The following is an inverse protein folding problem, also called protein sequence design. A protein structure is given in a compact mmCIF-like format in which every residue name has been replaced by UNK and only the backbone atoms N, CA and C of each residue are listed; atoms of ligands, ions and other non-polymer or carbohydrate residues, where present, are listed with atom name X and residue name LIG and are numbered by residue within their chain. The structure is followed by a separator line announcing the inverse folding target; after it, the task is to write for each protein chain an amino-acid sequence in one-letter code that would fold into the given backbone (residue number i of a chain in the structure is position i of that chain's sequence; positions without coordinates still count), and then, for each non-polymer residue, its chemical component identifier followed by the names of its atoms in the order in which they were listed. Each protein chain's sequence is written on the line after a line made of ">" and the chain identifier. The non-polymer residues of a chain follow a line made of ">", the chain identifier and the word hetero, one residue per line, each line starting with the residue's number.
data_IF_235655664145
#
_entry.id   IF_235655664145
#
_cell.length_a   1.000
_cell.length_b   1.000
_cell.length_c   1.000
_cell.angle_alpha   90.00
_cell.angle_beta   90.00
_cell.angle_gamma   90.00
#
_symmetry.space_group_name_H-M   'P 1'
#
loop_
_entity.id
_entity.type
_entity.pdbx_description
1 polymer ?
#
# COMPACT_ATOMS: atom_id res chain seq x y z
N UNK A 1 9.76 13.97 47.01
CA UNK A 1 9.32 15.69 46.19
C UNK A 1 10.64 16.46 45.38
N UNK A 2 9.99 16.69 44.51
CA UNK A 2 11.25 17.71 43.27
C UNK A 2 11.72 16.87 42.37
N UNK A 3 11.28 16.49 41.11
CA UNK A 3 11.70 16.74 39.38
C UNK A 3 13.01 17.90 39.34
N UNK A 4 13.51 17.48 38.38
CA UNK A 4 14.35 18.88 38.11
C UNK A 4 14.32 17.97 36.54
N UNK A 5 13.58 18.57 35.50
CA UNK A 5 13.34 18.38 33.74
C UNK A 5 15.15 19.57 33.39
N UNK A 6 15.39 18.93 32.48
CA UNK A 6 16.30 19.89 31.69
C UNK A 6 15.49 20.43 30.28
N UNK A 7 15.35 21.51 30.72
CA UNK A 7 14.96 22.66 29.33
C UNK A 7 15.96 22.83 28.44
N UNK A 8 16.46 22.71 27.40
CA UNK A 8 17.75 23.48 26.55
C UNK A 8 17.18 24.85 25.79
N UNK A 9 18.04 25.70 25.60
CA UNK A 9 17.47 26.99 25.19
C UNK A 9 17.19 26.96 23.56
N UNK A 10 16.31 28.40 23.20
CA UNK A 10 16.29 28.89 22.47
C UNK A 10 17.77 29.80 22.04
N UNK A 11 18.35 30.34 21.05
CA UNK A 11 19.13 31.21 20.70
C UNK A 11 18.57 31.82 19.36
N UNK A 12 18.44 33.17 19.42
CA UNK A 12 18.12 34.01 18.61
C UNK A 12 18.80 35.05 18.18
N UNK A 13 18.98 35.15 17.10
CA UNK A 13 19.97 36.45 16.19
C UNK A 13 21.46 37.23 17.08
N UNK A 14 22.14 37.32 15.78
CA UNK A 14 23.15 38.75 15.95
C UNK A 14 23.17 38.84 14.72
N UNK A 15 22.10 39.84 14.11
CA UNK A 15 23.10 40.79 13.28
C UNK A 15 23.95 41.64 13.40
N UNK A 16 25.25 41.59 12.51
CA UNK A 16 25.53 43.21 11.98
C UNK A 16 26.69 43.30 11.06
N UNK A 17 26.85 43.82 9.57
CA UNK A 17 27.48 44.60 9.65
C UNK A 17 28.76 44.26 8.58
N UNK A 18 29.19 44.73 7.44
CA UNK A 18 28.96 45.98 6.60
C UNK A 18 30.05 45.94 4.98
N UNK A 19 29.05 46.13 4.12
CA UNK A 19 30.12 47.52 3.32
C UNK A 19 29.51 47.64 1.88
N UNK A 20 29.90 48.54 1.58
CA UNK A 20 28.81 49.76 0.42
C UNK A 20 29.84 49.04 -1.13
N UNK A 21 28.63 49.25 -1.88
CA UNK A 21 29.02 49.59 -3.44
C UNK A 21 29.94 48.69 -4.76
N UNK A 22 28.43 47.97 -5.73
CA UNK A 22 28.87 48.35 -6.66
C UNK A 22 27.77 48.34 -7.53
N UNK A 23 27.92 49.25 -8.71
CA UNK A 23 27.06 49.38 -9.86
C UNK A 23 27.44 47.74 -10.53
N UNK A 24 26.02 47.43 -11.14
CA UNK A 24 26.14 46.05 -12.08
C UNK A 24 24.75 45.70 -12.20
N UNK A 25 24.66 46.24 -13.74
CA UNK A 25 23.08 46.05 -13.76
C UNK A 25 22.67 44.25 -13.94
N UNK A 26 22.16 43.60 -13.10
CA UNK A 26 21.69 42.42 -12.95
C UNK A 26 20.35 41.78 -13.43
N UNK A 27 20.98 41.08 -14.45
CA UNK A 27 19.90 40.11 -15.32
C UNK A 27 18.21 39.51 -14.32
N UNK A 28 17.15 39.98 -14.25
CA UNK A 28 15.85 39.84 -13.59
C UNK A 28 16.17 38.14 -13.35
N UNK A 29 16.08 37.62 -11.97
CA UNK A 29 16.69 36.37 -11.43
C UNK A 29 15.30 35.95 -11.78
N UNK A 30 15.56 34.42 -12.51
CA UNK A 30 14.46 33.61 -12.72
C UNK A 30 14.34 32.97 -11.87
N UNK A 31 13.08 32.84 -11.69
CA UNK A 31 12.38 32.24 -10.09
C UNK A 31 13.16 31.33 -9.55
N UNK A 32 13.63 31.02 -8.17
CA UNK A 32 13.95 29.84 -8.05
C UNK A 32 13.48 28.45 -8.44
N UNK A 33 14.26 27.83 -9.23
CA UNK A 33 13.47 25.99 -9.13
C UNK A 33 13.29 25.77 -7.40
N UNK A 34 12.61 25.06 -7.50
CA UNK A 34 11.96 24.07 -6.15
C UNK A 34 12.63 24.63 -5.00
N UNK A 35 11.73 25.09 -4.12
CA UNK A 35 12.38 26.17 -3.19
C UNK A 35 13.24 25.04 -1.87
N UNK A 36 14.31 25.28 -1.19
CA UNK A 36 14.95 24.74 -0.52
C UNK A 36 14.16 24.10 1.01
N UNK A 37 12.99 25.14 1.11
CA UNK A 37 11.88 24.41 2.21
C UNK A 37 11.45 23.45 1.77
N UNK A 38 10.79 23.83 0.91
CA UNK A 38 10.26 22.08 0.69
C UNK A 38 11.21 20.63 0.47
N UNK A 39 12.70 20.77 0.15
CA UNK A 39 13.03 19.59 0.25
C UNK A 39 13.29 19.10 2.38
N UNK A 40 13.36 20.27 2.71
CA UNK A 40 13.30 20.01 4.62
C UNK A 40 12.23 20.10 4.99
N UNK A 41 11.30 20.34 5.10
CA UNK A 41 9.47 19.66 5.49
C UNK A 41 9.88 18.16 4.69
N UNK A 42 10.18 17.56 3.53
CA UNK A 42 9.89 16.11 3.11
C UNK A 42 10.71 15.45 4.01
N UNK A 43 12.18 15.91 4.47
CA UNK A 43 12.82 15.65 5.10
C UNK A 43 12.78 15.16 6.92
N UNK A 44 11.93 15.87 7.03
CA UNK A 44 11.39 15.74 8.27
C UNK A 44 10.25 15.05 8.44
N UNK A 45 9.43 15.15 7.45
CA UNK A 45 8.48 14.13 7.26
C UNK A 45 9.07 12.50 7.41
N UNK A 46 9.86 12.33 6.89
CA UNK A 46 10.62 10.84 6.71
C UNK A 46 11.48 10.99 8.04
N UNK A 47 11.60 11.88 8.41
CA UNK A 47 12.58 11.63 9.92
C UNK A 47 11.16 11.34 10.99
N UNK A 48 10.06 11.85 11.19
CA UNK A 48 8.56 12.17 11.96
C UNK A 48 8.48 10.51 11.69
N UNK A 49 8.35 9.73 10.44
CA UNK A 49 7.32 8.84 9.96
C UNK A 49 8.37 7.74 10.40
N UNK A 50 9.84 7.72 10.47
CA UNK A 50 10.31 6.48 10.92
C UNK A 50 10.86 6.18 12.38
N UNK A 51 10.28 7.77 12.93
CA UNK A 51 10.38 7.46 14.62
C UNK A 51 9.21 6.84 15.03
N UNK A 52 8.08 7.38 14.50
CA UNK A 52 6.95 6.53 14.70
C UNK A 52 6.88 5.32 14.56
N UNK A 53 7.41 4.58 13.63
CA UNK A 53 7.21 3.40 12.99
C UNK A 53 8.06 2.36 13.89
N UNK A 54 9.35 2.97 14.46
CA UNK A 54 10.13 2.41 15.81
C UNK A 54 9.49 2.14 16.73
N UNK A 55 8.78 3.83 17.15
CA UNK A 55 7.89 3.31 18.38
C UNK A 55 6.52 2.21 18.24
N UNK A 56 6.41 2.49 17.26
CA UNK A 56 5.17 1.19 16.85
C UNK A 56 5.33 0.23 17.08
N UNK A 57 6.51 -0.48 15.91
CA UNK A 57 7.14 -1.56 16.13
C UNK A 57 7.39 -2.53 17.87
N UNK A 58 8.13 -1.06 18.50
CA UNK A 58 9.00 -1.53 19.37
C UNK A 58 7.30 -1.61 20.83
N UNK A 59 5.99 -1.30 20.53
CA UNK A 59 4.79 -1.21 21.10
C UNK A 59 5.00 -0.18 21.72
N UNK A 60 5.91 0.84 22.24
CA UNK A 60 5.90 2.03 23.07
C UNK A 60 4.41 3.07 22.36
N UNK A 61 3.03 2.26 22.46
CA UNK A 61 1.96 3.07 21.95
C UNK A 61 1.73 4.35 23.08
N UNK A 62 2.12 4.28 23.93
CA UNK A 62 2.25 5.66 24.71
C UNK A 62 2.86 6.95 24.22
N UNK A 63 4.10 6.54 23.76
CA UNK A 63 5.17 7.17 23.23
C UNK A 63 4.63 8.12 22.26
N UNK A 64 4.02 6.94 21.18
CA UNK A 64 3.11 6.93 19.92
C UNK A 64 2.30 8.40 20.17
N UNK A 65 1.62 7.89 21.16
CA UNK A 65 0.15 8.69 21.36
C UNK A 65 1.17 10.43 22.07
N UNK A 66 1.69 10.53 23.18
CA UNK A 66 2.42 11.66 23.64
C UNK A 66 2.84 12.53 22.63
N UNK A 67 4.21 12.11 21.42
CA UNK A 67 4.60 12.58 20.55
C UNK A 67 3.46 13.13 19.19
N UNK A 68 2.32 11.98 19.23
CA UNK A 68 1.55 12.26 17.69
C UNK A 68 0.27 13.35 18.71
N UNK A 69 0.08 13.67 19.33
CA UNK A 69 -0.82 14.87 19.83
C UNK A 69 -0.12 15.41 19.79
N UNK A 70 0.88 16.07 20.21
CA UNK A 70 1.79 17.37 20.41
C UNK A 70 1.45 17.85 18.42
N UNK A 71 2.30 16.78 17.95
CA UNK A 71 2.55 16.80 16.56
C UNK A 71 1.68 17.38 15.37
N UNK A 72 0.22 16.88 15.98
CA UNK A 72 -0.76 17.45 14.83
C UNK A 72 -1.57 18.39 14.98
N UNK A 73 -0.68 19.58 16.47
CA UNK A 73 -0.75 20.79 16.64
C UNK A 73 0.36 21.85 15.29
N UNK A 74 1.12 21.06 14.98
CA UNK A 74 1.98 21.71 13.68
C UNK A 74 1.33 22.54 12.61
N UNK A 75 2.42 23.38 12.65
CA UNK A 75 1.21 24.58 11.36
C UNK A 75 1.76 24.00 10.01
N UNK A 76 2.61 22.86 9.91
CA UNK A 76 2.56 22.43 8.41
C UNK A 76 1.72 21.20 8.01
N UNK A 77 0.85 21.35 6.63
CA UNK A 77 -0.14 20.58 6.96
C UNK A 77 0.12 18.52 6.76
N UNK A 78 1.52 18.56 5.90
CA UNK A 78 2.55 17.51 5.54
C UNK A 78 3.15 17.01 6.89
N UNK A 79 3.70 17.96 8.29
CA UNK A 79 3.73 17.36 9.24
C UNK A 79 2.46 16.71 10.49
N UNK A 80 1.64 17.87 10.30
CA UNK A 80 0.82 17.58 11.44
C UNK A 80 0.12 16.48 10.65
N UNK A 81 -0.43 15.96 9.70
CA UNK A 81 -1.13 14.83 9.05
C UNK A 81 -0.40 13.34 9.32
N UNK A 82 1.11 13.27 9.70
CA UNK A 82 1.99 11.66 9.83
C UNK A 82 1.09 11.56 11.27
N UNK A 83 1.08 11.69 12.31
CA UNK A 83 0.61 10.46 13.35
C UNK A 83 -0.65 10.11 13.33
N UNK A 84 -1.50 10.56 12.48
CA UNK A 84 -3.13 10.50 12.33
C UNK A 84 -3.07 8.73 12.52
N UNK A 85 -2.44 8.15 11.54
CA UNK A 85 -2.83 6.64 11.45
C UNK A 85 -1.94 5.92 12.36
N UNK A 86 -0.49 6.51 12.98
CA UNK A 86 -0.14 6.03 14.47
C UNK A 86 -0.85 6.20 15.63
N UNK A 87 -1.45 7.24 15.86
CA UNK A 87 -2.90 7.80 16.64
C UNK A 87 -4.23 6.35 17.07
N UNK A 88 -4.99 6.37 15.48
CA UNK A 88 -5.68 5.35 15.42
C UNK A 88 -5.22 4.07 16.09
N UNK A 89 -4.28 3.13 15.36
CA UNK A 89 -3.08 2.06 15.79
C UNK A 89 -3.05 2.07 17.14
N UNK A 90 -2.49 2.86 18.19
CA UNK A 90 -1.79 3.35 19.44
C UNK A 90 -3.14 3.64 20.07
N UNK A 91 -3.94 3.95 20.23
CA UNK A 91 -5.43 3.95 20.92
C UNK A 91 -5.91 2.80 21.06
N UNK A 92 -6.09 2.06 20.22
CA UNK A 92 -6.27 0.34 19.89
C UNK A 92 -5.93 0.24 20.81
N UNK A 93 -4.51 -0.55 20.57
CA UNK A 93 -3.37 -1.20 21.78
C UNK A 93 -3.58 -0.75 22.80
N UNK A 94 -3.85 0.30 22.79
CA UNK A 94 -3.92 0.72 25.22
C UNK A 94 -4.91 0.37 25.33
N UNK A 95 -5.85 -0.03 24.60
CA UNK A 95 -7.94 -0.06 24.86
C UNK A 95 -8.58 1.37 25.15
N UNK A 96 -8.26 2.04 24.34
CA UNK A 96 -8.81 3.45 23.80
C UNK A 96 -9.91 3.25 22.68
N UNK A 97 -10.41 2.35 22.67
CA UNK A 97 -11.33 2.36 21.12
C UNK A 97 -12.17 3.20 20.95
N UNK A 98 -12.52 4.13 21.96
CA UNK A 98 -13.45 5.12 21.30
C UNK A 98 -12.56 6.50 20.59
N UNK A 99 -11.36 6.27 21.40
CA UNK A 99 -10.61 7.33 20.52
C UNK A 99 -10.08 6.88 19.21
N UNK A 100 -9.17 6.12 19.38
CA UNK A 100 -9.20 5.32 17.83
C UNK A 100 -10.43 5.28 16.82
N UNK A 101 -11.48 4.91 16.80
CA UNK A 101 -12.79 4.91 16.01
C UNK A 101 -13.18 6.40 15.67
N UNK A 102 -13.17 7.46 16.79
CA UNK A 102 -13.35 8.45 16.49
C UNK A 102 -12.03 9.63 14.98
N UNK A 103 -10.84 8.95 15.62
CA UNK A 103 -10.15 8.99 14.46
C UNK A 103 -10.06 9.00 12.67
N UNK A 104 -10.66 6.84 13.18
CA UNK A 104 -10.32 6.96 11.74
C UNK A 104 -11.62 7.28 11.23
N UNK A 105 -12.79 7.80 11.64
CA UNK A 105 -14.41 8.11 11.04
C UNK A 105 -13.75 9.16 10.71
N UNK A 106 -13.21 10.20 11.45
CA UNK A 106 -12.98 11.68 10.92
C UNK A 106 -11.83 11.43 9.78
N UNK A 107 -11.06 10.66 9.54
CA UNK A 107 -10.30 10.32 8.27
C UNK A 107 -10.93 9.68 7.19
N UNK A 108 -11.85 8.76 7.34
CA UNK A 108 -12.32 8.45 6.31
C UNK A 108 -13.60 8.80 5.53
N UNK A 109 -14.24 9.49 6.55
CA UNK A 109 -15.63 10.17 6.23
C UNK A 109 -16.26 10.41 4.87
N UNK A 110 -15.15 10.94 4.04
CA UNK A 110 -15.13 11.73 3.01
C UNK A 110 -14.45 10.54 1.98
N UNK A 111 -14.26 9.10 2.31
CA UNK A 111 -13.33 8.53 1.65
C UNK A 111 -14.40 7.78 0.50
N UNK A 112 -14.03 7.75 -1.22
CA UNK A 112 -14.71 7.21 -1.76
C UNK A 112 -14.55 5.70 -1.71
N UNK A 113 -14.65 4.59 -2.63
CA UNK A 113 -14.03 3.30 -2.23
C UNK A 113 -13.20 2.99 -2.84
N UNK A 114 -12.25 3.55 -4.03
CA UNK A 114 -10.67 3.28 -3.94
C UNK A 114 -9.84 4.17 -3.19
N UNK A 115 -9.88 4.79 -2.27
CA UNK A 115 -9.52 6.00 -0.99
C UNK A 115 -9.69 4.44 0.04
N UNK A 116 -11.06 3.99 -0.16
CA UNK A 116 -11.22 2.73 1.38
C UNK A 116 -10.43 2.16 0.98
N UNK A 117 -10.40 1.38 -0.19
CA UNK A 117 -9.46 0.16 -0.78
C UNK A 117 -8.09 0.19 -0.25
N UNK A 118 -7.60 1.88 -1.20
CA UNK A 118 -6.12 2.15 -0.99
C UNK A 118 -5.88 2.33 0.66
N UNK A 119 -6.62 2.51 1.55
CA UNK A 119 -6.44 2.53 2.83
C UNK A 119 -5.70 0.77 3.05
N UNK A 120 -7.07 0.51 3.19
CA UNK A 120 -6.95 -1.41 3.52
C UNK A 120 -5.61 -2.10 3.34
N UNK A 121 -5.19 -1.77 1.72
CA UNK A 121 -4.05 -2.15 1.85
C UNK A 121 -2.95 -1.52 1.18
N UNK A 122 -2.91 0.00 2.34
CA UNK A 122 -1.80 0.76 2.45
C UNK A 122 -0.03 0.09 2.71
N UNK A 123 0.80 0.55 2.67
CA UNK A 123 1.84 0.03 3.08
C UNK A 123 2.00 1.02 4.25
N UNK A 124 1.44 1.54 4.62
CA UNK A 124 1.48 2.34 6.36
C UNK A 124 1.53 0.82 7.73
N UNK A 125 2.91 1.06 8.13
CA UNK A 125 2.68 0.01 9.69
C UNK A 125 1.93 -0.24 10.42
N UNK A 126 1.33 1.22 10.71
CA UNK A 126 -0.12 1.43 11.58
C UNK A 126 -1.31 1.28 10.87
N UNK A 127 -1.30 1.39 9.52
CA UNK A 127 -2.33 0.93 9.10
C UNK A 127 -2.86 -0.97 8.95
N UNK A 128 -1.61 -1.26 8.87
CA UNK A 128 -1.23 -2.68 8.29
C UNK A 128 -1.60 -3.49 9.89
N UNK A 129 -0.78 -2.92 10.83
CA UNK A 129 -0.91 -3.51 12.24
C UNK A 129 -2.68 -3.25 12.71
N UNK A 130 -3.10 -2.22 12.48
CA UNK A 130 -4.46 -1.84 12.98
C UNK A 130 -5.84 -2.61 12.28
N UNK A 131 -5.81 -2.87 10.96
CA UNK A 131 -6.10 -4.12 10.24
C UNK A 131 -5.94 -5.63 10.02
N UNK A 132 -4.61 -5.93 11.12
CA UNK A 132 -4.77 -6.94 10.86
C UNK A 132 -5.68 -8.02 12.24
N UNK A 133 -6.39 -6.72 12.56
CA UNK A 133 -7.78 -6.86 13.25
C UNK A 133 -8.82 -7.25 12.62
N UNK A 134 -9.73 -8.61 12.34
CA UNK A 134 -10.93 -8.26 11.63
C UNK A 134 -11.87 -7.95 11.47
N UNK A 135 -12.20 -7.36 13.54
CA UNK A 135 -13.52 -6.42 13.68
C UNK A 135 -12.93 -5.06 13.54
N UNK A 136 -11.51 -4.63 12.98
CA UNK A 136 -11.40 -3.34 12.57
C UNK A 136 -11.18 -3.17 11.20
N UNK A 137 -11.26 -4.53 10.29
CA UNK A 137 -10.90 -3.88 8.98
C UNK A 137 -12.47 -3.82 8.33
N UNK A 138 -13.48 -5.06 8.64
CA UNK A 138 -14.78 -5.65 8.04
C UNK A 138 -15.70 -4.37 7.75
N UNK A 139 -15.55 -3.54 8.74
CA UNK A 139 -16.70 -2.18 8.57
C UNK A 139 -16.06 -1.72 8.03
N UNK A 140 -14.93 -1.30 7.34
CA UNK A 140 -14.21 -0.24 6.08
C UNK A 140 -14.38 -1.22 4.60
N UNK A 141 -14.36 -2.51 4.65
CA UNK A 141 -14.52 -3.29 3.73
C UNK A 141 -15.82 -3.41 2.97
N UNK A 142 -16.69 -3.45 4.25
CA UNK A 142 -18.20 -3.18 4.07
C UNK A 142 -18.42 -1.82 3.48
N UNK A 143 -17.71 -0.53 4.23
CA UNK A 143 -18.24 0.67 3.42
C UNK A 143 -17.38 0.62 2.15
N UNK A 144 -16.29 0.28 1.78
CA UNK A 144 -15.91 0.12 0.48
C UNK A 144 -16.79 -0.58 -0.59
N UNK A 145 -17.13 -1.78 -0.60
CA UNK A 145 -18.10 -3.02 -1.25
C UNK A 145 -19.20 -1.63 -1.27
N UNK A 146 -20.16 -1.33 -0.35
CA UNK A 146 -21.07 -0.65 -0.42
C UNK A 146 -20.90 0.73 -1.30
N UNK A 147 -20.24 1.69 -1.49
CA UNK A 147 -19.81 2.62 -1.86
C UNK A 147 -19.59 1.92 -3.59
N UNK A 148 -18.73 1.46 -3.73
CA UNK A 148 -18.47 0.48 -5.07
C UNK A 148 -20.16 -0.40 -5.79
N UNK A 149 -20.88 -0.60 -5.07
CA UNK A 149 -21.87 -1.11 -5.43
C UNK A 149 -22.93 -0.30 -5.91
N UNK A 150 -22.78 1.10 -5.15
CA UNK A 150 -23.98 2.52 -5.34
C UNK A 150 -23.13 2.71 -6.92
N UNK A 151 -21.58 2.96 -6.97
CA UNK A 151 -21.30 4.25 -7.64
C UNK A 151 -20.94 3.36 -8.91
N UNK A 152 -20.38 2.56 -8.81
CA UNK A 152 -19.60 1.95 -10.45
C UNK A 152 -20.70 1.09 -11.38
N UNK A 153 -20.71 1.65 -12.23
CA UNK A 153 -21.83 0.83 -13.29
C UNK A 153 -21.44 -0.49 -14.02
N UNK A 154 -20.93 -1.67 -13.14
CA UNK A 154 -20.76 -2.68 -13.23
C UNK A 154 -22.13 -3.83 -13.73
N UNK A 155 -22.15 -4.82 -14.34
CA UNK A 155 -23.08 -5.58 -14.70
C UNK A 155 -23.25 -6.54 -13.30
N UNK A 156 -21.96 -6.87 -13.06
CA UNK A 156 -21.54 -8.02 -12.45
C UNK A 156 -21.40 -7.91 -11.17
N UNK A 157 -21.81 -7.10 -10.47
CA UNK A 157 -21.55 -6.17 -8.97
C UNK A 157 -20.84 -7.42 -7.76
N UNK A 158 -21.67 -8.96 -8.08
CA UNK A 158 -21.35 -9.83 -7.26
C UNK A 158 -20.09 -10.24 -7.37
N UNK A 159 -19.73 -10.50 -8.44
CA UNK A 159 -18.58 -10.90 -8.98
C UNK A 159 -17.17 -9.86 -8.63
N UNK A 160 -17.64 -8.77 -9.10
CA UNK A 160 -16.90 -7.29 -8.49
C UNK A 160 -16.62 -7.24 -6.63
N UNK A 161 -17.57 -7.73 -6.17
CA UNK A 161 -17.70 -7.79 -4.55
C UNK A 161 -16.63 -8.75 -4.14
N UNK A 162 -16.44 -9.95 -5.03
CA UNK A 162 -15.60 -11.21 -4.60
C UNK A 162 -14.21 -11.22 -4.32
N UNK A 163 -13.58 -10.01 -6.10
CA UNK A 163 -12.81 -10.02 -6.31
C UNK A 163 -11.92 -8.74 -5.45
N UNK A 164 -12.85 -8.01 -5.46
CA UNK A 164 -12.30 -6.57 -3.73
C UNK A 164 -11.80 -7.14 -2.72
N UNK A 165 -12.59 -8.54 -2.39
CA UNK A 165 -12.50 -8.92 -0.91
C UNK A 165 -11.03 -9.62 -1.32
N UNK A 166 -10.86 -10.43 -2.56
CA UNK A 166 -9.80 -11.18 -2.58
C UNK A 166 -8.20 -10.21 -2.48
N UNK A 167 -8.20 -9.54 -3.25
CA UNK A 167 -7.74 -7.99 -3.54
C UNK A 167 -6.99 -7.72 -2.27
N UNK A 168 -8.29 -7.17 -1.32
CA UNK A 168 -7.60 -6.69 0.29
C UNK A 168 -6.85 -8.08 0.49
N UNK A 169 -7.48 -9.33 1.03
CA UNK A 169 -6.64 -10.19 1.74
C UNK A 169 -5.72 -10.49 1.30
N UNK A 170 -5.13 -10.12 0.04
CA UNK A 170 -4.01 -10.73 -0.79
C UNK A 170 -3.12 -10.11 -0.41
N UNK A 171 -3.02 -8.80 -0.51
CA UNK A 171 -2.34 -7.36 -0.49
C UNK A 171 -2.25 -7.12 1.64
N UNK A 172 -3.17 -7.44 2.20
CA UNK A 172 -3.04 -7.22 3.49
C UNK A 172 -2.42 -8.54 3.85
N UNK A 173 -2.14 -9.85 3.47
CA UNK A 173 -1.08 -11.05 3.98
C UNK A 173 0.30 -10.59 3.28
N UNK A 174 0.93 -9.87 2.03
CA UNK A 174 2.25 -9.62 1.54
C UNK A 174 2.74 -8.47 2.45
N UNK A 175 2.14 -7.49 3.07
CA UNK A 175 2.47 -6.54 3.16
C UNK A 175 3.12 -6.32 5.23
N UNK A 176 2.34 -7.88 5.50
CA UNK A 176 2.82 -8.10 6.83
C UNK A 176 4.05 -7.60 7.23
N UNK A 177 4.96 -8.22 6.38
CA UNK A 177 6.26 -8.33 6.64
C UNK A 177 6.79 -6.81 6.94
N UNK A 178 5.88 -5.81 6.54
CA UNK A 178 6.37 -4.54 6.72
C UNK A 178 6.41 -4.10 7.97
N UNK A 179 5.11 -4.91 9.08
CA UNK A 179 4.98 -4.26 9.97
C UNK A 179 5.40 -5.28 10.98
N UNK A 180 6.79 -6.41 11.37
CA UNK A 180 7.17 -6.42 11.67
C UNK A 180 8.45 -6.62 11.84
N UNK A 181 9.41 -6.72 12.82
CA UNK A 181 10.88 -7.12 12.27
C UNK A 181 11.53 -8.55 12.62
N UNK A 182 12.30 -8.38 11.39
CA UNK A 182 12.93 -9.97 11.69
C UNK A 182 13.51 -10.62 13.09
N UNK A 183 13.73 -9.28 13.70
CA UNK A 183 14.60 -10.08 15.03
C UNK A 183 13.72 -10.43 15.86
N UNK A 184 12.16 -10.96 16.00
CA UNK A 184 11.29 -11.10 16.87
C UNK A 184 11.19 -12.68 16.06
N UNK A 185 11.50 -13.65 16.43
CA UNK A 185 11.83 -15.03 15.12
C UNK A 185 10.71 -15.58 15.89
N UNK A 186 10.62 -15.56 17.28
CA UNK A 186 9.04 -16.84 17.85
C UNK A 186 7.91 -16.29 17.76
N UNK A 187 7.80 -14.97 17.40
CA UNK A 187 6.06 -14.44 17.00
C UNK A 187 5.73 -14.45 15.24
N UNK A 188 7.36 -13.91 14.80
CA UNK A 188 7.14 -14.21 13.26
C UNK A 188 7.00 -15.70 12.68
N UNK A 189 7.48 -16.90 13.50
CA UNK A 189 7.14 -18.03 12.95
C UNK A 189 5.71 -18.27 13.60
N UNK A 190 4.93 -18.37 14.29
CA UNK A 190 3.77 -18.65 14.93
C UNK A 190 2.52 -17.74 13.86
N UNK A 191 3.09 -16.46 13.60
CA UNK A 191 2.36 -15.32 13.02
C UNK A 191 2.25 -15.84 11.23
N UNK A 192 3.57 -16.53 10.76
CA UNK A 192 4.16 -16.57 9.15
C UNK A 192 2.96 -18.14 8.87
N UNK A 193 2.99 -18.99 9.82
CA UNK A 193 2.22 -20.20 10.02
C UNK A 193 0.79 -20.14 9.74
N UNK A 194 0.20 -18.88 10.34
CA UNK A 194 -1.26 -18.36 10.53
C UNK A 194 -1.40 -17.81 9.55
N UNK A 195 -0.38 -17.24 8.49
CA UNK A 195 -0.57 -16.37 7.39
C UNK A 195 -0.57 -17.79 6.48
N UNK A 196 0.26 -18.62 6.25
CA UNK A 196 0.11 -19.13 5.48
C UNK A 196 -0.61 -20.23 5.30
N UNK A 197 -1.33 -20.55 6.42
CA UNK A 197 -2.92 -21.45 6.18
C UNK A 197 -4.46 -20.48 5.94
N UNK A 198 -3.70 -19.11 5.76
CA UNK A 198 -4.95 -18.07 5.74
C UNK A 198 -4.62 -17.92 4.22
N UNK A 199 -3.63 -17.28 3.37
CA UNK A 199 -3.23 -17.77 2.13
C UNK A 199 -4.06 -19.27 1.49
N UNK A 200 -3.76 -20.32 1.93
CA UNK A 200 -4.17 -21.36 1.78
C UNK A 200 -5.67 -21.32 1.16
N UNK A 201 -6.57 -21.01 2.34
CA UNK A 201 -7.78 -20.61 2.06
C UNK A 201 -7.96 -19.87 1.33
N UNK A 202 -7.52 -18.98 1.18
CA UNK A 202 -7.73 -17.76 -0.01
C UNK A 202 -6.87 -18.11 -1.38
N UNK A 203 -6.42 -19.07 -1.61
CA UNK A 203 -6.01 -19.41 -2.67
C UNK A 203 -6.91 -20.77 -3.68
N UNK A 204 -7.71 -21.49 -2.37
CA UNK A 204 -8.67 -22.55 -2.55
C UNK A 204 -10.25 -21.93 -3.03
N UNK A 205 -10.27 -20.45 -2.18
CA UNK A 205 -11.56 -19.34 -2.70
C UNK A 205 -11.47 -19.10 -3.88
N UNK A 206 -9.88 -18.61 -4.42
CA UNK A 206 -10.25 -17.53 -5.79
C UNK A 206 -9.93 -19.14 -6.79
N UNK A 207 -9.57 -19.99 -6.79
CA UNK A 207 -9.23 -21.21 -7.55
C UNK A 207 -10.68 -21.51 -7.83
N UNK A 208 -12.09 -21.87 -6.84
CA UNK A 208 -13.55 -22.32 -6.67
C UNK A 208 -13.65 -21.56 -7.32
N UNK A 209 -14.03 -19.62 -6.97
CA UNK A 209 -14.43 -18.37 -7.59
C UNK A 209 -14.01 -18.47 -9.33
N UNK A 210 -12.90 -19.04 -10.18
CA UNK A 210 -12.48 -18.83 -11.61
C UNK A 210 -13.42 -20.05 -11.37
N UNK A 211 -12.88 -21.43 -11.18
CA UNK A 211 -13.75 -22.72 -11.80
C UNK A 211 -15.13 -22.85 -11.87
N UNK A 212 -16.03 -21.75 -10.87
CA UNK A 212 -17.19 -21.93 -10.92
C UNK A 212 -18.16 -20.48 -12.28
N UNK A 213 -17.13 -19.50 -12.53
CA UNK A 213 -17.45 -18.89 -13.50
C UNK A 213 -16.81 -19.11 -14.96
N UNK A 214 -15.82 -19.68 -14.98
CA UNK A 214 -14.87 -20.44 -16.34
C UNK A 214 -14.48 -18.84 -16.80
N UNK A 215 -14.34 -17.90 -16.94
CA UNK A 215 -13.54 -16.63 -17.46
C UNK A 215 -13.02 -15.81 -16.42
N UNK A 216 -12.13 -15.07 -17.08
CA UNK A 216 -11.95 -13.49 -16.11
C UNK A 216 -12.99 -12.31 -16.50
N UNK A 217 -13.36 -11.74 -15.20
CA UNK A 217 -13.84 -10.30 -15.56
C UNK A 217 -13.36 -9.34 -16.34
N UNK A 218 -14.51 -8.67 -17.36
CA UNK A 218 -13.66 -7.22 -18.13
C UNK A 218 -14.34 -6.18 -17.33
N UNK A 219 -13.70 -5.09 -17.67
CA UNK A 219 -14.07 -3.58 -17.01
C UNK A 219 -15.46 -3.39 -16.75
N UNK A 220 -16.26 -3.73 -18.09
CA UNK A 220 -17.80 -4.12 -18.26
C UNK A 220 -18.22 -4.70 -17.40
N UNK A 221 -18.07 -5.53 -16.85
CA UNK A 221 -18.84 -6.46 -16.04
C UNK A 221 -18.60 -6.63 -14.37
N UNK A 222 -16.95 -5.74 -14.19
CA UNK A 222 -16.79 -5.71 -12.41
C UNK A 222 -16.28 -4.09 -12.42
N UNK A 223 -16.30 -3.65 -13.27
CA UNK A 223 -15.54 -2.14 -13.46
C UNK A 223 -14.05 -1.99 -13.41
N UNK A 224 -13.55 -1.01 -13.64
CA UNK A 224 -11.83 -0.72 -14.05
C UNK A 224 -10.79 -1.11 -12.88
N UNK A 225 -11.15 -0.23 -11.88
CA UNK A 225 -10.02 -0.61 -10.68
C UNK A 225 -10.36 -2.03 -10.47
N UNK A 226 -11.64 -2.77 -10.43
CA UNK A 226 -11.40 -4.57 -10.25
C UNK A 226 -11.07 -5.34 -11.10
N UNK A 227 -11.46 -4.69 -12.08
CA UNK A 227 -10.26 -5.78 -13.22
C UNK A 227 -9.23 -5.81 -13.12
N UNK A 228 -8.53 -4.44 -12.87
CA UNK A 228 -7.07 -4.16 -12.56
C UNK A 228 -6.58 -5.36 -11.55
N UNK A 229 -7.27 -5.35 -10.18
CA UNK A 229 -7.17 -6.17 -9.51
C UNK A 229 -6.80 -7.63 -9.81
N UNK A 230 -7.37 -8.37 -10.98
CA UNK A 230 -7.87 -9.83 -10.89
C UNK A 230 -5.88 -10.48 -11.63
N UNK A 231 -5.57 -9.66 -12.23
CA UNK A 231 -3.65 -10.28 -12.48
C UNK A 231 -2.77 -9.57 -11.27
N UNK A 232 -2.98 -8.88 -10.47
CA UNK A 232 -2.19 -9.05 -9.34
C UNK A 232 -2.71 -10.23 -7.97
N UNK A 233 -3.82 -10.62 -7.90
CA UNK A 233 -4.23 -11.57 -7.02
C UNK A 233 -4.03 -13.24 -8.20
N UNK A 234 -4.04 -13.44 -9.43
CA UNK A 234 -3.65 -14.29 -10.08
C UNK A 234 -2.23 -14.64 -10.30
N UNK A 235 -1.39 -13.68 -10.30
CA UNK A 235 0.32 -13.35 -9.87
C UNK A 235 1.13 -13.74 -9.12
N UNK A 236 -0.40 -13.68 -7.81
CA UNK A 236 0.30 -14.32 -6.52
C UNK A 236 -0.26 -15.66 -5.89
N UNK A 237 -0.22 -16.11 -6.68
CA UNK A 237 -1.34 -17.52 -6.71
C UNK A 237 -0.03 -18.60 -6.52
N UNK A 238 0.38 -19.19 -5.79
CA UNK A 238 1.47 -20.29 -5.80
C UNK A 238 1.91 -21.40 -6.46
N UNK A 239 0.77 -22.05 -6.66
CA UNK A 239 0.76 -23.40 -7.21
C UNK A 239 1.11 -23.35 -8.33
N UNK A 240 2.50 -23.73 -8.82
CA UNK A 240 3.17 -23.41 -10.26
C UNK A 240 1.93 -24.40 -11.46
N UNK A 241 1.53 -25.80 -10.96
CA UNK A 241 1.42 -26.28 -12.03
C UNK A 241 -0.42 -25.65 -12.63
N UNK A 242 -0.75 -25.36 -11.18
CA UNK A 242 -2.32 -24.65 -11.78
C UNK A 242 -1.92 -22.93 -12.31
N UNK A 243 -0.92 -22.57 -12.25
CA UNK A 243 -0.52 -21.53 -13.11
C UNK A 243 -0.25 -21.90 -14.21
N UNK A 244 0.56 -22.54 -14.57
CA UNK A 244 0.89 -23.36 -16.01
C UNK A 244 -0.69 -24.17 -17.12
N UNK A 245 -1.20 -24.40 -16.48
CA UNK A 245 -2.20 -24.92 -16.75
C UNK A 245 -3.83 -23.90 -17.00
N UNK A 246 -4.50 -24.14 -15.59
CA UNK A 246 -5.77 -23.86 -15.33
C UNK A 246 -5.92 -22.27 -16.15
N UNK A 247 -4.76 -21.72 -15.15
CA UNK A 247 -4.90 -20.04 -14.80
C UNK A 247 -3.82 -19.63 -16.55
N UNK A 248 -3.48 -20.26 -16.71
CA UNK A 248 -2.70 -19.66 -18.22
C UNK A 248 -3.93 -19.51 -19.08
N UNK A 249 -4.05 -20.79 -19.39
CA UNK A 249 -5.50 -20.79 -20.35
C UNK A 249 -6.75 -20.18 -20.26
N UNK A 250 -6.91 -19.99 -18.83
CA UNK A 250 -8.24 -18.55 -18.60
C UNK A 250 -7.98 -17.34 -18.98
N UNK A 251 -6.46 -16.99 -18.66
CA UNK A 251 -5.80 -15.70 -18.88
C UNK A 251 -5.63 -15.65 -20.83
N UNK A 252 -5.33 -16.50 -21.81
CA UNK A 252 -4.88 -16.46 -22.30
C UNK A 252 -6.60 -16.47 -23.52
N UNK A 253 -7.43 -17.12 -23.15
CA UNK A 253 -9.08 -16.68 -23.37
C UNK A 253 -9.42 -15.46 -22.95
N UNK A 254 -9.22 -14.78 -21.98
CA UNK A 254 -9.24 -13.45 -21.86
C UNK A 254 -8.61 -12.33 -22.37
N UNK A 255 -7.52 -12.65 -22.63
CA UNK A 255 -7.02 -11.76 -24.18
C UNK A 255 -7.89 -11.49 -25.37
N UNK A 256 -7.04 -12.80 -25.73
CA UNK A 256 -8.71 -13.39 -27.57
C UNK A 256 -9.49 -12.68 -26.71
N UNK A 257 -10.94 -12.81 -26.10
CA UNK A 257 -11.61 -12.38 -25.67
C UNK A 257 -11.83 -10.97 -25.38
N UNK A 258 -11.08 -9.73 -25.17
CA UNK A 258 -10.55 -8.53 -25.21
C UNK A 258 -10.78 -7.77 -23.68
N UNK A 259 -10.81 -9.05 -22.75
CA UNK A 259 -11.14 -8.55 -21.51
C UNK A 259 -10.28 -8.20 -20.90
N UNK A 260 -9.02 -9.03 -21.07
CA UNK A 260 -8.00 -8.51 -20.32
C UNK A 260 -6.35 -8.14 -21.48
N UNK A 261 -6.04 -7.17 -20.96
CA UNK A 261 -4.65 -6.46 -21.99
C UNK A 261 -2.92 -7.61 -22.13
N UNK A 262 -2.90 -7.64 -23.01
CA UNK A 262 -1.95 -8.56 -23.37
C UNK A 262 -0.85 -8.52 -22.55
N UNK A 263 -0.27 -7.21 -22.05
CA UNK A 263 0.68 -6.75 -21.26
C UNK A 263 0.33 -7.59 -19.83
N UNK A 264 -0.58 -7.70 -19.24
CA UNK A 264 -0.84 -7.93 -18.48
C UNK A 264 -0.79 -9.65 -17.91
N UNK A 265 -1.28 -10.37 -19.14
CA UNK A 265 -0.74 -11.76 -19.11
C UNK A 265 1.08 -12.09 -19.68
N UNK A 266 0.99 -11.40 -20.06
CA UNK A 266 2.53 -11.55 -20.18
C UNK A 266 2.97 -11.56 -18.62
N UNK A 267 2.83 -10.56 -18.00
CA UNK A 267 3.41 -10.06 -16.81
C UNK A 267 3.31 -11.76 -15.88
N UNK A 268 1.63 -12.08 -16.03
CA UNK A 268 1.85 -13.23 -15.44
C UNK A 268 2.40 -14.65 -16.15
N UNK A 269 2.62 -14.78 -16.87
CA UNK A 269 3.65 -15.65 -17.89
C UNK A 269 4.96 -15.45 -16.87
N UNK A 270 5.73 -14.52 -17.12
CA UNK A 270 7.26 -14.52 -16.73
C UNK A 270 7.15 -14.18 -15.28
N UNK A 271 6.28 -13.97 -14.41
CA UNK A 271 6.06 -13.71 -12.70
C UNK A 271 6.16 -15.61 -12.60
N UNK A 272 5.20 -16.56 -13.43
CA UNK A 272 5.74 -17.92 -13.21
C UNK A 272 6.79 -18.26 -13.56
N UNK A 273 7.21 -17.75 -14.62
CA UNK A 273 8.60 -18.32 -15.03
C UNK A 273 9.97 -18.17 -14.23
N UNK A 274 9.93 -16.81 -13.27
CA UNK A 274 10.56 -16.06 -12.31
C UNK A 274 10.39 -17.36 -10.87
N UNK A 275 9.23 -17.84 -10.97
CA UNK A 275 9.30 -19.21 -9.78
C UNK A 275 10.10 -20.73 -10.34
N UNK A 276 10.04 -20.92 -11.61
CA UNK A 276 10.54 -21.95 -11.85
C UNK A 276 12.18 -22.23 -12.80
N UNK A 277 12.52 -20.49 -13.23
CA UNK A 277 13.89 -20.21 -13.99
C UNK A 277 14.74 -19.75 -12.54
N UNK A 278 16.04 -20.67 -12.16
CA UNK A 278 16.81 -20.11 -11.42
C UNK A 278 17.54 -18.51 -12.18
N UNK A 279 17.66 -19.01 -13.53
CA UNK A 279 18.31 -17.87 -13.51
C UNK A 279 17.57 -16.49 -13.99
N UNK A 280 16.42 -16.44 -14.29
CA UNK A 280 15.42 -15.48 -14.81
C UNK A 280 15.69 -14.44 -14.93
N UNK A 281 15.94 -13.92 -13.23
CA UNK A 281 16.81 -12.74 -13.07
C UNK A 281 18.15 -12.05 -13.68
N UNK A 282 18.63 -13.32 -13.89
CA UNK A 282 20.27 -13.09 -14.85
C UNK A 282 20.07 -12.71 -16.25
N UNK A 283 18.66 -13.52 -16.75
CA UNK A 283 18.12 -13.31 -18.17
C UNK A 283 17.19 -12.59 -18.68
N UNK A 284 16.86 -11.87 -17.79
CA UNK A 284 15.84 -10.73 -17.63
C UNK A 284 15.51 -10.11 -18.56
N UNK A 285 16.65 -9.15 -19.06
CA UNK A 285 16.88 -8.33 -20.45
C UNK A 285 16.48 -8.72 -21.77
N UNK A 286 17.28 -9.85 -21.91
CA UNK A 286 16.98 -11.39 -22.83
C UNK A 286 15.70 -11.58 -23.13
N UNK A 287 14.71 -12.25 -21.49
CA UNK A 287 13.63 -12.34 -22.32
C UNK A 287 12.81 -11.16 -22.51
N UNK A 288 13.07 -10.08 -22.21
CA UNK A 288 12.12 -9.21 -21.95
C UNK A 288 12.29 -8.72 -23.77
N UNK A 289 13.52 -8.92 -24.47
CA UNK A 289 13.49 -8.74 -25.73
C UNK A 289 12.68 -9.97 -26.64
N UNK A 290 12.64 -11.40 -26.02
CA UNK A 290 11.99 -12.17 -26.70
C UNK A 290 10.56 -12.02 -26.43
N UNK A 291 9.91 -11.70 -25.00
CA UNK A 291 8.65 -11.42 -25.44
C UNK A 291 8.12 -10.07 -26.21
N UNK A 292 8.71 -9.02 -26.30
CA UNK A 292 8.63 -8.00 -27.21
C UNK A 292 8.06 -8.61 -28.56
N UNK A 293 9.52 -9.27 -29.10
CA UNK A 293 8.65 -9.91 -30.15
C UNK A 293 7.91 -11.02 -30.27
N UNK A 294 7.27 -11.81 -29.30
CA UNK A 294 6.90 -13.19 -29.29
C UNK A 294 4.90 -12.72 -29.06
N UNK A 295 5.21 -11.72 -28.21
CA UNK A 295 3.83 -10.85 -28.16
C UNK A 295 3.37 -9.55 -28.97
N UNK A 296 4.14 -9.29 -29.53
CA UNK A 296 4.26 -7.83 -30.42
C UNK A 296 4.12 -6.54 -29.61
N UNK A 297 4.65 -6.80 -28.48
CA UNK A 297 4.74 -5.27 -27.49
C UNK A 297 6.23 -4.91 -27.41
N UNK A 298 6.45 -3.69 -28.48
CA UNK A 298 7.40 -3.12 -28.46
C UNK A 298 8.22 -2.47 -27.27
N UNK A 299 7.28 -1.53 -26.32
CA UNK A 299 7.58 -0.98 -25.56
C UNK A 299 7.10 -2.03 -23.75
N UNK A 300 7.18 -2.99 -24.02
CA UNK A 300 7.35 -3.81 -23.05
C UNK A 300 8.14 -3.56 -22.01
N UNK A 301 7.53 -3.44 -20.73
CA UNK A 301 8.66 -3.51 -19.36
C UNK A 301 8.08 -4.16 -18.42
N UNK A 302 8.91 -4.89 -17.90
CA UNK A 302 8.58 -6.14 -16.69
C UNK A 302 8.27 -5.52 -15.62
N UNK A 303 7.39 -5.83 -14.84
CA UNK A 303 6.99 -5.30 -13.76
C UNK A 303 6.27 -6.60 -12.87
N UNK A 304 7.13 -6.91 -11.98
CA UNK A 304 6.45 -8.11 -11.23
C UNK A 304 5.37 -8.08 -10.12
N UNK A 305 4.84 -7.18 -10.42
CA UNK A 305 3.63 -5.62 -9.48
C UNK A 305 4.23 -6.34 -7.76
#
# INVERSE_FOLDING_TARGET
>A
MKTLFKLYPIILLSLLTTNKSANAQAEAPKPPTTTAVEVDVKQQAKTYTAVFDSLLLEERYRNVIQLGELLTLDREPEISKIPISYLICAYHFIGNEERSKKLLNQKIVNYNYDELISLLVSSDIPLIKYFTVKEKREPIITKAINDYKKNVKATDKVAGEQIIRFYINDQLYRKLKYAYKEDDRINQEKRYQLFKFQDSIQNANVLAFYRKHQKYFGVKEVGEAVSWYQPIILSHYDNIELRQTFFKDLLEKAVREGRMEKTNYVHFILRTESFTDPDFFKNLERRMEEVRKEYDLPNYLWNPF
#
